data_IF_212064841998
#
_entry.id   IF_212064841998
#
_cell.length_a   1.000
_cell.length_b   1.000
_cell.length_c   1.000
_cell.angle_alpha   90.00
_cell.angle_beta   90.00
_cell.angle_gamma   90.00
#
_symmetry.space_group_name_H-M   'P 1'
#
loop_
_entity.id
_entity.type
_entity.pdbx_description
1 polymer ?
#
# COMPACT_ATOMS: atom_id res chain seq x y z
N UNK A 1 5.98 -28.65 -10.55
CA UNK A 1 5.63 -27.28 -11.15
C UNK A 1 4.20 -26.73 -9.55
N UNK A 2 4.49 -25.34 -9.21
CA UNK A 2 4.05 -25.00 -8.19
C UNK A 2 2.30 -23.91 -9.32
N UNK A 3 1.32 -24.96 -9.17
CA UNK A 3 0.43 -24.36 -9.48
C UNK A 3 -0.42 -24.35 -8.13
N UNK A 4 -1.05 -24.59 -7.69
CA UNK A 4 -1.76 -24.29 -6.14
C UNK A 4 -1.31 -23.18 -4.89
N UNK A 5 -1.20 -21.78 -4.62
CA UNK A 5 -0.56 -21.69 -3.40
C UNK A 5 -1.66 -21.48 -2.93
N UNK A 6 -1.14 -21.31 -1.56
CA UNK A 6 -2.66 -20.70 -0.95
C UNK A 6 -1.68 -19.01 -0.44
N UNK A 7 -2.53 -18.23 -0.61
CA UNK A 7 -1.98 -16.51 0.31
C UNK A 7 -3.31 -16.85 1.48
N UNK A 8 -1.54 -15.98 2.53
CA UNK A 8 -2.82 -15.62 3.79
C UNK A 8 -2.56 -14.15 3.67
N UNK A 9 -3.46 -13.44 3.51
CA UNK A 9 -3.55 -11.72 3.45
C UNK A 9 -4.40 -11.43 4.92
N UNK A 10 -3.40 -10.79 5.61
CA UNK A 10 -3.67 -10.14 6.66
C UNK A 10 -3.92 -8.72 6.46
N UNK A 11 -4.88 -8.14 6.18
CA UNK A 11 -5.20 -6.79 6.04
C UNK A 11 -5.61 -6.30 7.56
N UNK A 12 -5.74 -4.88 7.75
CA UNK A 12 -6.02 -4.12 9.12
C UNK A 12 -7.36 -4.55 9.40
N UNK A 13 -8.42 -4.60 8.66
CA UNK A 13 -9.90 -4.95 9.47
C UNK A 13 -10.39 -6.51 8.95
N UNK A 14 -9.83 -7.14 7.93
CA UNK A 14 -10.42 -8.35 7.62
C UNK A 14 -8.63 -9.01 7.23
N UNK A 15 -9.13 -10.68 7.31
CA UNK A 15 -7.95 -11.32 7.22
C UNK A 15 -9.03 -12.76 6.26
N UNK A 16 -7.60 -13.07 4.85
CA UNK A 16 -8.26 -13.99 4.71
C UNK A 16 -7.26 -15.04 3.97
N UNK A 17 -7.48 -16.68 3.77
CA UNK A 17 -6.51 -17.38 3.18
C UNK A 17 -7.26 -18.09 2.19
N UNK A 18 -6.52 -17.99 0.83
CA UNK A 18 -7.13 -17.73 -0.12
C UNK A 18 -6.38 -18.68 -1.71
N UNK A 19 -6.95 -19.43 -1.80
CA UNK A 19 -6.01 -20.47 -2.74
C UNK A 19 -5.96 -19.78 -4.13
N UNK A 20 -4.69 -19.83 -4.78
CA UNK A 20 -5.04 -19.34 -6.04
C UNK A 20 -4.09 -20.57 -7.40
N UNK A 21 -5.05 -20.57 -7.83
CA UNK A 21 -4.66 -21.26 -9.64
C UNK A 21 -3.61 -20.56 -10.02
N UNK A 22 -2.29 -20.95 -10.56
CA UNK A 22 -1.21 -19.73 -10.76
C UNK A 22 -1.28 -20.09 -12.23
N UNK A 23 -1.72 -21.42 -12.68
CA UNK A 23 -1.91 -21.52 -14.20
C UNK A 23 -3.36 -20.31 -15.03
N UNK A 24 -4.27 -20.20 -14.25
CA UNK A 24 -5.52 -19.35 -14.52
C UNK A 24 -5.38 -18.39 -13.93
N UNK A 25 -4.38 -17.92 -13.26
CA UNK A 25 -4.03 -16.72 -12.78
C UNK A 25 -5.39 -15.82 -11.82
N UNK A 26 -6.18 -16.81 -11.24
CA UNK A 26 -7.24 -16.97 -10.65
C UNK A 26 -7.55 -17.78 -9.01
N UNK A 27 -8.32 -16.63 -8.26
CA UNK A 27 -8.45 -17.61 -6.96
C UNK A 27 -9.64 -18.11 -7.19
N UNK A 28 -9.38 -19.45 -6.56
CA UNK A 28 -10.23 -20.50 -6.57
C UNK A 28 -11.38 -20.76 -5.72
N UNK A 29 -10.57 -20.19 -4.17
CA UNK A 29 -11.66 -20.70 -3.44
C UNK A 29 -10.65 -19.34 -2.01
N UNK A 30 -11.85 -19.22 -1.28
CA UNK A 30 -11.12 -17.98 -0.08
C UNK A 30 -11.78 -18.40 1.40
N UNK A 31 -11.28 -18.43 2.21
CA UNK A 31 -12.24 -17.93 3.82
C UNK A 31 -11.34 -16.92 4.45
N UNK A 32 -12.65 -16.15 5.22
CA UNK A 32 -12.23 -14.88 5.35
C UNK A 32 -12.57 -14.78 7.03
N UNK A 33 -11.99 -14.06 7.84
CA UNK A 33 -12.30 -13.51 9.12
C UNK A 33 -12.27 -12.13 9.22
N UNK A 34 -12.53 -11.69 10.50
CA UNK A 34 -12.53 -10.01 10.77
C UNK A 34 -11.40 -10.52 11.20
N UNK A 35 -10.14 -9.22 11.57
CA UNK A 35 -9.10 -9.33 11.88
C UNK A 35 -9.05 -8.10 13.42
N UNK A 36 -9.65 -8.74 14.11
CA UNK A 36 -9.53 -7.99 15.57
C UNK A 36 -8.98 -7.50 16.14
N UNK A 37 -8.81 -6.31 16.38
CA UNK A 37 -8.29 -5.63 17.37
C UNK A 37 -9.04 -5.94 18.83
N UNK A 38 -8.14 -6.58 20.13
CA UNK A 38 -8.60 -6.83 21.52
C UNK A 38 -8.34 -5.67 21.61
N UNK A 39 -9.16 -5.14 22.87
CA UNK A 39 -9.62 -3.70 23.82
C UNK A 39 -8.90 -4.34 24.62
N UNK A 40 -7.96 -3.55 25.17
CA UNK A 40 -7.39 -3.92 26.97
C UNK A 40 -6.12 -3.53 26.98
N UNK A 41 -5.82 -3.65 28.05
CA UNK A 41 -4.01 -4.10 28.49
C UNK A 41 -3.13 -4.73 27.87
N UNK A 42 -1.77 -4.57 27.47
CA UNK A 42 -1.18 -3.17 27.80
C UNK A 42 -1.76 -2.06 26.80
N UNK A 43 -2.28 -2.43 26.02
CA UNK A 43 -2.84 -1.37 25.06
C UNK A 43 -3.60 -2.06 23.72
N UNK A 44 -4.38 -1.58 23.01
CA UNK A 44 -4.77 -2.06 21.80
C UNK A 44 -4.12 -3.16 20.66
N UNK A 45 -4.21 -4.09 20.85
CA UNK A 45 -3.34 -5.67 20.02
C UNK A 45 -4.56 -6.35 19.00
N UNK A 46 -3.35 -7.05 18.01
CA UNK A 46 -4.13 -7.89 17.16
C UNK A 46 -4.21 -9.04 17.78
N UNK A 47 -5.34 -10.00 17.91
CA UNK A 47 -5.56 -11.15 18.21
C UNK A 47 -5.14 -12.04 17.06
N UNK A 48 -4.04 -12.25 17.68
CA UNK A 48 -3.25 -13.30 16.49
C UNK A 48 -3.16 -15.27 17.06
N UNK A 49 -3.42 -15.01 17.95
CA UNK A 49 -4.24 -16.08 18.62
C UNK A 49 -5.00 -17.06 17.47
N UNK A 50 -6.38 -16.38 17.42
CA UNK A 50 -7.51 -16.58 16.80
C UNK A 50 -6.97 -16.43 15.36
N UNK A 51 -5.64 -15.32 14.86
CA UNK A 51 -5.47 -15.65 13.73
C UNK A 51 -4.89 -16.59 13.30
N UNK A 52 -4.05 -17.17 14.23
CA UNK A 52 -2.91 -18.38 13.77
C UNK A 52 -3.87 -19.79 13.48
N UNK A 53 -5.00 -20.01 14.77
CA UNK A 53 -6.18 -20.73 14.55
C UNK A 53 -6.93 -20.98 13.39
N UNK A 54 -7.15 -19.60 12.78
CA UNK A 54 -7.90 -19.10 11.21
C UNK A 54 -7.04 -19.62 10.49
N UNK A 55 -5.81 -19.49 10.12
CA UNK A 55 -4.98 -20.02 9.64
C UNK A 55 -4.64 -21.39 9.24
N UNK A 56 -4.38 -22.15 10.09
CA UNK A 56 -4.43 -23.36 10.24
C UNK A 56 -5.57 -24.46 9.72
N UNK A 57 -6.78 -23.97 10.19
CA UNK A 57 -7.63 -24.69 9.92
C UNK A 57 -8.12 -24.04 8.05
N UNK A 58 -7.71 -22.86 7.91
CA UNK A 58 -7.83 -22.81 6.38
C UNK A 58 -7.13 -22.96 5.30
N UNK A 59 -6.05 -23.18 5.81
CA UNK A 59 -5.05 -24.34 5.28
C UNK A 59 -5.42 -25.58 4.88
N UNK A 60 -5.79 -26.62 6.35
CA UNK A 60 -6.30 -27.94 6.14
C UNK A 60 -7.93 -27.67 5.42
N UNK A 61 -8.42 -27.02 5.56
CA UNK A 61 -9.69 -27.07 4.28
C UNK A 61 -9.43 -26.86 2.71
N UNK A 62 -8.58 -25.82 2.28
CA UNK A 62 -7.95 -25.93 1.23
C UNK A 62 -7.67 -27.15 0.98
N UNK A 63 -6.25 -27.30 1.49
CA UNK A 63 -5.60 -28.34 1.15
C UNK A 63 -6.70 -29.33 0.90
N UNK A 64 -7.72 -29.89 1.41
CA UNK A 64 -8.75 -31.01 0.55
C UNK A 64 -9.14 -31.06 -0.57
N UNK A 65 -9.43 -29.79 -0.76
CA UNK A 65 -10.08 -29.88 -2.31
C UNK A 65 -9.25 -29.90 -3.15
N UNK A 66 -8.02 -29.10 -2.82
CA UNK A 66 -6.61 -29.14 -4.07
C UNK A 66 -5.45 -29.28 -3.32
N UNK A 67 -4.65 -29.58 -3.90
CA UNK A 67 -3.26 -29.99 -3.18
C UNK A 67 -2.43 -28.77 -3.13
N UNK A 68 -2.11 -28.07 -2.12
CA UNK A 68 -1.71 -26.67 -2.05
C UNK A 68 0.01 -27.04 -1.83
N UNK A 69 0.37 -26.44 -2.94
CA UNK A 69 2.14 -26.67 -3.57
C UNK A 69 3.23 -25.38 -2.73
N UNK A 70 2.90 -24.67 -2.52
CA UNK A 70 3.69 -23.70 -1.60
C UNK A 70 2.36 -22.68 -0.85
N UNK A 71 2.69 -22.04 0.04
CA UNK A 71 2.23 -21.09 1.14
C UNK A 71 2.78 -19.32 0.85
N UNK A 72 1.74 -18.35 0.72
CA UNK A 72 2.95 -17.06 0.46
C UNK A 72 2.02 -16.10 1.20
N UNK A 73 2.67 -15.18 2.22
CA UNK A 73 1.82 -14.79 3.33
C UNK A 73 1.74 -12.80 2.49
N UNK A 74 0.97 -12.02 2.97
CA UNK A 74 0.81 -10.71 2.96
C UNK A 74 0.13 -10.23 3.73
N UNK A 75 0.32 -9.21 4.44
CA UNK A 75 -0.25 -8.16 5.51
C UNK A 75 0.02 -6.75 5.31
N UNK A 76 -1.25 -5.75 5.86
CA UNK A 76 -1.08 -4.50 6.09
C UNK A 76 0.59 -4.44 6.63
N UNK A 77 0.95 -3.09 6.19
CA UNK A 77 1.91 -2.56 6.99
C UNK A 77 2.34 -1.72 8.49
N UNK A 78 3.30 -1.09 8.50
CA UNK A 78 3.19 -0.61 9.76
C UNK A 78 3.04 -1.04 11.00
N UNK A 79 3.47 -2.50 10.92
CA UNK A 79 3.28 -3.58 12.19
C UNK A 79 3.99 -4.38 12.34
N UNK A 80 4.66 -4.87 13.51
CA UNK A 80 5.75 -6.09 13.31
C UNK A 80 5.26 -6.65 14.95
N UNK A 81 5.63 -8.45 14.69
CA UNK A 81 5.83 -8.82 16.20
C UNK A 81 7.54 -8.54 17.16
N UNK A 82 7.80 -8.68 18.07
CA UNK A 82 8.50 -8.32 18.79
C UNK A 82 8.80 -9.37 19.57
N UNK A 83 9.79 -10.41 19.41
CA UNK A 83 9.69 -11.80 19.98
C UNK A 83 10.97 -12.28 20.89
N UNK A 84 10.61 -12.63 21.95
CA UNK A 84 11.48 -13.38 22.51
C UNK A 84 12.62 -14.48 22.70
N UNK A 85 13.31 -15.05 23.27
CA UNK A 85 14.09 -15.83 22.97
C UNK A 85 13.35 -17.05 22.63
N UNK A 86 12.42 -17.37 22.76
CA UNK A 86 12.09 -18.93 22.85
C UNK A 86 11.03 -18.55 21.69
N UNK A 87 10.67 -17.51 21.06
CA UNK A 87 10.04 -17.13 19.95
C UNK A 87 8.62 -16.85 20.27
N UNK A 88 8.21 -16.01 21.50
CA UNK A 88 7.04 -16.49 22.00
C UNK A 88 6.96 -14.50 22.00
N UNK A 89 5.55 -14.23 22.11
CA UNK A 89 5.88 -12.47 21.97
C UNK A 89 6.54 -11.76 23.45
N UNK A 90 7.05 -11.25 23.09
CA UNK A 90 7.60 -10.24 24.33
C UNK A 90 6.56 -9.40 24.52
N UNK A 91 6.04 -8.58 23.50
CA UNK A 91 4.47 -7.76 23.82
C UNK A 91 3.41 -8.06 22.74
N UNK A 92 2.40 -7.68 23.15
CA UNK A 92 1.14 -7.72 21.95
C UNK A 92 1.77 -6.77 20.58
N UNK A 93 1.26 -7.82 19.70
CA UNK A 93 1.16 -6.30 18.56
C UNK A 93 0.21 -5.53 18.48
N UNK A 94 1.20 -4.45 18.42
CA UNK A 94 0.20 -2.76 18.48
C UNK A 94 -0.36 -2.90 17.34
N UNK A 95 -2.09 -2.42 18.09
CA UNK A 95 -2.68 -1.55 16.45
C UNK A 95 -2.33 -0.39 16.70
N UNK A 96 -1.50 -0.34 14.77
CA UNK A 96 -0.95 0.98 14.42
C UNK A 96 -1.86 2.04 14.16
N UNK A 97 -3.58 2.42 15.02
CA UNK A 97 -4.18 3.12 15.17
C UNK A 97 -3.96 3.81 16.23
N UNK A 98 -3.60 3.19 17.29
CA UNK A 98 -3.28 3.46 18.40
C UNK A 98 -2.45 4.83 18.93
N UNK A 99 -2.56 5.53 19.94
CA UNK A 99 -2.31 6.75 19.64
C UNK A 99 -1.05 6.96 21.28
N UNK A 100 -0.84 6.03 21.35
CA UNK A 100 0.22 5.25 22.35
C UNK A 100 1.11 5.85 21.96
N UNK A 101 2.11 5.92 20.89
CA UNK A 101 3.23 6.34 20.03
C UNK A 101 3.26 8.01 20.17
N UNK A 102 2.35 8.73 20.45
CA UNK A 102 2.02 9.72 20.58
C UNK A 102 2.46 10.64 21.80
N UNK A 103 2.44 9.59 22.82
CA UNK A 103 2.66 10.04 24.36
C UNK A 103 4.56 10.00 23.72
N UNK A 104 4.73 9.61 23.10
CA UNK A 104 6.72 9.57 23.11
C UNK A 104 6.70 10.57 22.30
N UNK A 105 6.01 11.32 21.39
CA UNK A 105 6.22 12.43 19.69
C UNK A 105 7.52 13.13 20.06
N UNK A 106 7.84 14.01 21.02
CA UNK A 106 8.76 15.05 21.09
C UNK A 106 10.31 14.25 21.88
N UNK A 107 10.42 12.83 22.45
CA UNK A 107 11.33 12.03 22.57
C UNK A 107 11.72 11.34 21.04
N UNK A 108 10.72 10.62 20.58
CA UNK A 108 11.06 10.51 19.31
C UNK A 108 11.40 11.35 18.17
N UNK A 109 10.98 12.42 18.42
CA UNK A 109 11.46 13.47 17.19
C UNK A 109 12.81 13.75 17.31
N UNK A 110 13.46 13.52 18.38
CA UNK A 110 14.80 13.70 18.65
C UNK A 110 15.24 12.78 18.21
N UNK A 111 15.03 11.41 17.98
CA UNK A 111 16.16 10.47 17.68
C UNK A 111 15.32 10.16 16.34
N UNK A 112 14.70 10.45 15.67
CA UNK A 112 14.41 10.08 14.34
C UNK A 112 15.05 10.68 13.45
N UNK A 113 15.12 10.03 12.35
CA UNK A 113 16.29 9.94 11.29
C UNK A 113 15.46 11.01 10.28
N UNK A 114 16.43 12.03 9.65
CA UNK A 114 15.62 12.87 8.75
C UNK A 114 15.09 12.33 7.25
N UNK A 115 14.16 13.15 6.67
CA UNK A 115 12.97 12.66 5.69
C UNK A 115 14.03 12.34 4.25
N UNK A 116 15.34 12.99 4.44
CA UNK A 116 16.04 12.59 3.51
C UNK A 116 16.65 11.51 3.34
N UNK A 117 16.70 10.66 4.46
CA UNK A 117 17.89 9.36 4.78
C UNK A 117 16.72 8.15 4.30
N UNK A 118 15.40 8.45 4.93
CA UNK A 118 14.04 7.51 4.60
C UNK A 118 13.04 7.49 3.95
N UNK A 119 12.96 8.24 3.55
CA UNK A 119 12.21 9.42 2.63
C UNK A 119 10.67 8.58 3.54
N UNK A 120 10.52 8.49 4.82
CA UNK A 120 9.35 8.28 5.44
C UNK A 120 8.72 10.00 6.10
N UNK A 121 7.74 10.29 6.14
CA UNK A 121 7.47 11.08 6.76
C UNK A 121 6.36 10.65 7.89
N UNK A 122 6.90 12.00 9.47
CA UNK A 122 5.96 11.77 10.46
C UNK A 122 4.84 11.32 10.61
N UNK A 123 3.62 10.33 10.76
CA UNK A 123 2.67 10.25 10.71
C UNK A 123 2.19 9.97 12.11
N UNK A 124 1.01 10.05 12.18
CA UNK A 124 0.21 9.96 13.84
C UNK A 124 -0.11 8.63 14.19
N UNK A 125 -0.36 8.55 15.52
CA UNK A 125 0.15 7.29 16.34
C UNK A 125 1.10 6.13 15.77
N UNK A 126 0.99 5.13 15.88
CA UNK A 126 1.83 3.69 15.29
C UNK A 126 2.07 3.56 14.04
N UNK A 127 1.44 4.64 12.96
CA UNK A 127 1.90 4.61 11.76
C UNK A 127 3.14 4.15 11.01
N UNK A 128 4.48 4.72 11.83
CA UNK A 128 5.44 4.69 11.75
C UNK A 128 5.98 3.95 12.70
N UNK A 129 6.91 2.42 12.18
CA UNK A 129 7.00 1.52 13.47
C UNK A 129 8.14 1.63 14.19
N UNK A 130 8.90 2.41 13.71
CA UNK A 130 9.85 2.79 14.64
C UNK A 130 9.37 4.00 15.68
N UNK A 131 8.60 4.59 15.55
CA UNK A 131 7.82 5.45 16.87
C UNK A 131 7.18 4.31 17.56
N UNK A 132 6.71 2.95 17.08
CA UNK A 132 5.66 1.64 17.93
C UNK A 132 7.39 1.25 18.96
N UNK A 133 8.33 0.86 18.32
CA UNK A 133 9.37 0.00 18.97
C UNK A 133 9.87 0.89 19.87
N UNK A 134 10.27 2.93 19.57
CA UNK A 134 10.66 3.51 20.66
C UNK A 134 9.54 3.67 22.14
N UNK A 135 8.37 3.79 21.19
CA UNK A 135 7.16 4.35 22.77
C UNK A 135 7.00 2.61 23.05
N UNK A 136 7.24 1.10 23.15
CA UNK A 136 7.35 -0.01 23.57
C UNK A 136 8.35 0.23 24.79
N UNK A 137 9.57 0.15 24.26
CA UNK A 137 10.83 0.23 24.50
C UNK A 137 11.33 1.68 25.83
N UNK A 138 10.57 2.22 25.78
CA UNK A 138 10.47 3.28 26.85
C UNK A 138 9.40 3.33 27.95
N UNK A 139 8.16 2.34 27.08
CA UNK A 139 6.83 2.78 28.37
C UNK A 139 6.89 0.88 28.78
N UNK A 140 7.39 -0.20 28.54
CA UNK A 140 7.36 -1.29 28.98
C UNK A 140 8.97 -2.20 28.72
N UNK A 141 9.70 -1.42 29.52
CA UNK A 141 11.08 -1.50 29.38
C UNK A 141 11.62 -2.89 29.94
N UNK A 142 10.61 -3.85 31.06
CA UNK A 142 10.74 -4.73 31.41
C UNK A 142 10.56 -6.02 30.65
N UNK A 143 9.87 -5.44 29.50
CA UNK A 143 9.31 -6.42 28.55
C UNK A 143 10.12 -6.62 27.52
N UNK A 144 10.52 -5.16 27.31
CA UNK A 144 11.35 -5.19 26.22
C UNK A 144 12.79 -5.43 25.82
N UNK A 145 13.21 -5.64 27.43
CA UNK A 145 14.21 -6.44 27.77
C UNK A 145 14.68 -7.72 27.06
N UNK A 146 13.38 -8.38 27.01
CA UNK A 146 13.39 -9.88 26.64
C UNK A 146 13.31 -10.13 24.99
N UNK A 147 13.22 -9.12 24.13
CA UNK A 147 13.19 -8.48 23.00
C UNK A 147 14.23 -9.41 22.29
N UNK A 148 14.35 -10.58 21.34
CA UNK A 148 15.55 -11.40 20.71
C UNK A 148 15.45 -11.10 19.26
N UNK A 149 14.08 -10.77 18.87
CA UNK A 149 13.95 -10.11 17.64
C UNK A 149 12.41 -9.20 16.67
N UNK A 150 13.14 -8.59 16.33
CA UNK A 150 12.13 -7.53 15.85
C UNK A 150 11.54 -7.98 14.38
N UNK A 151 9.99 -8.61 14.02
CA UNK A 151 10.14 -9.13 12.67
C UNK A 151 8.95 -8.96 11.92
N UNK A 152 8.93 -8.12 10.88
CA UNK A 152 7.88 -7.07 10.20
C UNK A 152 6.62 -8.56 9.81
N UNK A 153 5.70 -7.44 9.87
CA UNK A 153 4.19 -8.54 10.09
C UNK A 153 4.15 -9.59 8.86
N UNK A 154 4.44 -9.61 7.43
CA UNK A 154 4.48 -11.18 6.99
C UNK A 154 5.52 -12.05 7.80
N UNK A 155 6.48 -11.69 7.84
CA UNK A 155 7.81 -12.39 7.80
C UNK A 155 7.12 -12.74 9.54
N UNK A 156 6.35 -12.59 10.36
CA UNK A 156 6.11 -13.15 11.50
C UNK A 156 5.28 -14.54 11.28
N UNK A 157 4.50 -14.41 10.87
CA UNK A 157 3.42 -15.65 10.03
C UNK A 157 4.32 -16.49 8.96
N UNK A 158 4.88 -16.00 8.27
CA UNK A 158 6.16 -16.91 7.32
C UNK A 158 7.23 -17.85 9.06
N UNK A 159 7.41 -16.94 9.56
CA UNK A 159 8.35 -17.50 11.16
C UNK A 159 7.29 -18.57 11.33
N UNK A 160 6.29 -18.05 12.08
CA UNK A 160 5.48 -19.54 12.75
C UNK A 160 4.90 -20.43 11.45
N UNK A 161 5.14 -20.32 10.23
CA UNK A 161 4.52 -21.76 9.51
C UNK A 161 6.17 -22.11 9.15
N UNK A 162 7.60 -21.92 9.18
CA UNK A 162 8.90 -22.53 8.71
C UNK A 162 9.91 -22.53 9.52
N UNK A 163 9.62 -22.01 11.04
CA UNK A 163 10.63 -21.62 12.10
C UNK A 163 11.99 -21.15 11.30
N UNK A 164 12.09 -19.92 10.28
CA UNK A 164 12.81 -19.22 10.11
C UNK A 164 12.93 -17.93 10.33
N UNK A 165 13.18 -17.32 11.06
CA UNK A 165 13.92 -15.82 11.06
C UNK A 165 14.31 -14.98 9.93
N UNK A 166 12.93 -13.90 9.30
CA UNK A 166 13.75 -13.38 8.34
C UNK A 166 12.65 -12.03 7.95
N UNK A 167 13.47 -10.70 7.41
CA UNK A 167 12.72 -9.70 7.06
C UNK A 167 12.73 -9.40 5.82
N UNK A 168 11.97 -8.51 5.26
CA UNK A 168 11.64 -8.41 3.95
C UNK A 168 11.66 -6.48 4.08
N UNK A 169 12.09 -6.27 2.84
CA UNK A 169 12.42 -4.82 2.13
C UNK A 169 11.10 -4.26 2.60
N UNK A 170 10.14 -4.51 1.50
CA UNK A 170 8.39 -4.28 1.22
C UNK A 170 8.66 -3.68 2.21
N UNK A 171 8.56 -4.18 3.40
CA UNK A 171 7.52 -3.78 4.68
C UNK A 171 8.19 -2.73 5.44
N UNK A 172 9.71 -3.09 5.88
CA UNK A 172 10.26 -2.01 6.23
C UNK A 172 10.55 -0.74 5.37
N UNK A 173 10.15 -0.35 3.98
CA UNK A 173 9.82 0.19 3.37
C UNK A 173 8.62 1.31 3.56
N UNK A 174 7.87 0.69 4.12
CA UNK A 174 6.38 1.06 4.31
C UNK A 174 6.44 2.08 5.45
N UNK A 175 7.20 3.79 5.15
CA UNK A 175 6.95 4.34 6.16
C UNK A 175 7.43 3.57 7.66
N UNK A 176 8.55 3.25 7.61
CA UNK A 176 8.78 2.53 9.18
C UNK A 176 9.68 3.41 9.71
N UNK A 177 10.47 4.54 9.24
CA UNK A 177 11.78 5.14 10.06
C UNK A 177 12.63 4.28 10.17
N UNK A 178 12.49 3.30 9.60
CA UNK A 178 14.01 1.79 10.00
C UNK A 178 14.52 1.44 9.02
N UNK A 179 14.46 2.04 7.86
CA UNK A 179 15.01 1.56 6.28
C UNK A 179 15.26 2.77 5.61
N UNK A 180 16.12 2.65 5.24
CA UNK A 180 17.27 3.73 4.23
C UNK A 180 17.02 2.95 2.79
N UNK A 181 16.35 3.97 1.95
CA UNK A 181 16.09 3.10 0.36
C UNK A 181 17.54 3.48 -0.23
N UNK A 182 18.24 4.51 0.04
CA UNK A 182 19.19 4.55 -0.44
C UNK A 182 20.35 4.03 -0.23
N UNK A 183 20.47 3.84 0.75
CA UNK A 183 21.65 2.81 1.39
C UNK A 183 21.27 1.11 1.51
N UNK A 184 20.05 0.99 0.84
CA UNK A 184 19.67 -0.44 1.33
C UNK A 184 20.01 -1.02 2.23
N UNK A 185 19.66 -0.59 3.29
CA UNK A 185 20.47 -0.47 4.76
C UNK A 185 19.11 -0.37 5.99
N UNK A 186 19.02 -0.55 7.00
CA UNK A 186 18.84 -0.02 7.82
C UNK A 186 18.90 1.02 8.39
N UNK A 187 18.36 2.45 9.09
CA UNK A 187 18.43 3.58 8.83
C UNK A 187 19.22 3.91 10.73
N UNK A 188 19.50 5.08 10.52
CA UNK A 188 20.23 5.52 11.93
C UNK A 188 19.67 5.25 12.83
N UNK A 189 18.11 5.27 12.79
CA UNK A 189 17.07 5.40 13.86
C UNK A 189 17.47 3.66 14.48
N UNK A 190 17.87 2.22 14.03
CA UNK A 190 18.25 1.26 13.93
C UNK A 190 19.36 0.96 14.71
N UNK A 191 20.84 2.07 14.31
CA UNK A 191 22.20 1.78 14.49
C UNK A 191 21.70 2.60 15.86
N UNK A 192 21.41 3.62 16.13
CA UNK A 192 21.13 4.38 17.24
C UNK A 192 20.95 4.24 18.33
N UNK A 193 20.02 3.08 18.64
CA UNK A 193 19.48 2.15 19.44
C UNK A 193 19.53 0.62 20.00
N UNK A 194 20.97 0.50 18.97
CA UNK A 194 21.48 -0.79 18.88
C UNK A 194 20.37 -1.78 18.64
N UNK A 195 19.43 -1.27 17.66
CA UNK A 195 18.45 -2.79 17.63
C UNK A 195 18.95 -3.68 16.57
N UNK A 196 20.08 -3.20 15.63
CA UNK A 196 20.60 -4.28 14.61
C UNK A 196 20.22 -5.08 15.01
N UNK A 197 20.86 -5.94 16.19
CA UNK A 197 21.15 -7.12 16.39
C UNK A 197 19.70 -7.99 16.67
N UNK A 198 18.41 -7.23 16.93
CA UNK A 198 17.48 -7.28 17.21
C UNK A 198 16.93 -7.83 15.55
N UNK A 199 17.64 -7.60 14.65
CA UNK A 199 16.85 -7.40 13.09
C UNK A 199 17.22 -8.78 12.71
N UNK A 200 16.42 -9.75 12.21
CA UNK A 200 16.51 -10.73 11.03
C UNK A 200 17.02 -10.49 9.92
N UNK A 201 17.96 -11.53 9.50
CA UNK A 201 17.92 -11.37 8.19
C UNK A 201 17.32 -10.94 7.24
N UNK A 202 17.61 -10.06 6.30
CA UNK A 202 16.69 -9.46 4.95
C UNK A 202 17.01 -10.45 4.03
N UNK A 203 15.76 -11.30 3.45
CA UNK A 203 15.70 -12.25 2.20
C UNK A 203 14.65 -11.87 1.28
N UNK A 204 14.93 -12.05 0.01
CA UNK A 204 14.01 -11.41 -1.06
C UNK A 204 12.87 -11.84 -0.69
N UNK A 205 11.27 -11.67 -1.03
CA UNK A 205 10.20 -11.99 -0.89
C UNK A 205 9.40 -13.09 -1.42
N UNK A 206 10.74 -13.31 -2.40
CA UNK A 206 10.00 -14.76 -3.75
C UNK A 206 11.08 -16.02 -3.15
N UNK A 207 11.93 -15.89 -1.49
CA UNK A 207 12.54 -17.06 -1.54
C UNK A 207 11.85 -17.72 -0.52
N UNK A 208 12.75 -18.52 -0.94
CA UNK A 208 11.23 -20.13 -0.23
C UNK A 208 12.69 -20.36 1.61
N UNK A 209 11.57 -19.71 2.28
CA UNK A 209 12.18 -20.12 3.48
C UNK A 209 12.85 -21.14 3.92
N UNK A 210 12.04 -22.29 4.15
CA UNK A 210 12.20 -23.61 4.00
C UNK A 210 10.72 -24.10 3.40
N UNK A 211 10.69 -25.35 3.88
CA UNK A 211 9.35 -26.39 4.42
C UNK A 211 8.34 -25.97 5.34
N UNK A 212 7.58 -26.23 5.29
CA UNK A 212 6.34 -26.44 6.36
C UNK A 212 7.39 -26.93 7.57
N UNK A 213 6.85 -26.27 9.12
CA UNK A 213 7.10 -26.63 10.43
C UNK A 213 6.10 -28.52 10.01
N UNK A 214 6.88 -29.46 10.88
CA UNK A 214 6.62 -30.96 11.06
C UNK A 214 4.53 -30.81 11.93
N UNK A 215 4.86 -29.92 12.63
CA UNK A 215 3.38 -30.05 13.38
C UNK A 215 2.00 -29.26 12.71
N UNK A 216 2.64 -28.54 12.38
CA UNK A 216 1.49 -27.41 11.10
C UNK A 216 1.30 -28.67 9.57
N UNK A 217 2.26 -28.81 9.23
CA UNK A 217 1.99 -29.99 8.36
C UNK A 217 1.13 -31.42 8.77
N UNK A 218 1.22 -31.56 10.00
CA UNK A 218 0.31 -32.86 10.18
C UNK A 218 -0.90 -31.58 10.61
N UNK A 219 -0.96 -30.69 11.57
CA UNK A 219 -2.31 -30.29 11.43
C UNK A 219 -3.27 -29.65 10.65
N UNK A 220 -2.45 -29.36 9.48
CA UNK A 220 -3.27 -29.15 8.47
C UNK A 220 -3.33 -29.90 7.07
N UNK A 221 -2.71 -31.17 7.44
CA UNK A 221 -2.19 -32.04 6.19
C UNK A 221 -1.93 -31.81 5.16
N UNK A 222 -0.99 -30.57 4.70
CA UNK A 222 -0.22 -30.28 4.00
C UNK A 222 0.91 -30.90 3.81
N UNK A 223 1.52 -31.36 2.85
CA UNK A 223 2.48 -31.81 2.50
C UNK A 223 3.89 -31.82 3.16
N UNK A 224 4.69 -32.29 3.57
CA UNK A 224 5.94 -32.09 4.48
C UNK A 224 7.23 -30.75 3.74
N UNK A 225 6.40 -30.95 2.52
CA UNK A 225 7.40 -30.45 0.96
C UNK A 225 6.94 -29.40 1.13
N UNK A 226 6.35 -28.83 1.56
CA UNK A 226 5.22 -27.78 0.78
C UNK A 226 5.83 -26.21 1.39
N UNK A 227 6.09 -25.41 0.37
CA UNK A 227 7.50 -24.32 0.79
C UNK A 227 6.56 -23.15 1.12
N UNK A 228 7.00 -22.46 2.04
CA UNK A 228 6.81 -21.26 2.54
C UNK A 228 7.60 -20.17 1.78
N UNK A 229 6.61 -19.07 1.22
CA UNK A 229 7.61 -18.04 0.87
C UNK A 229 7.82 -17.16 1.89
N UNK A 230 9.28 -16.30 1.21
CA UNK A 230 9.35 -15.24 2.62
C UNK A 230 8.01 -14.04 2.89
N UNK A 231 7.54 -13.93 2.03
CA UNK A 231 6.15 -12.95 1.69
C UNK A 231 6.46 -11.50 1.92
N UNK A 232 5.69 -10.52 1.61
CA UNK A 232 5.65 -8.86 1.07
C UNK A 232 4.82 -8.60 1.60
N UNK A 233 4.51 -7.37 1.67
CA UNK A 233 3.80 -6.34 2.23
C UNK A 233 2.83 -6.24 1.10
N UNK A 234 1.37 -6.00 1.72
CA UNK A 234 0.20 -5.83 0.88
C UNK A 234 -0.27 -5.00 -0.50
N UNK A 235 0.43 -3.50 -0.93
CA UNK A 235 0.71 -2.67 -1.47
C UNK A 235 1.40 -3.31 -2.63
N UNK A 236 2.55 -3.54 -2.02
CA UNK A 236 3.70 -4.51 -2.85
C UNK A 236 3.36 -5.89 -3.68
N UNK A 237 2.31 -6.63 -2.81
CA UNK A 237 1.74 -7.70 -3.62
C UNK A 237 0.67 -7.40 -4.78
N UNK A 238 -0.03 -5.99 -4.72
CA UNK A 238 -0.64 -5.26 -5.73
C UNK A 238 0.14 -4.70 -6.87
N UNK A 239 1.29 -4.22 -6.09
CA UNK A 239 2.31 -3.92 -7.70
C UNK A 239 3.25 -4.65 -8.20
N UNK A 240 3.82 -5.99 -7.73
CA UNK A 240 3.95 -6.98 -8.10
C UNK A 240 3.65 -7.24 -9.84
N UNK A 241 2.58 -7.55 -9.66
CA UNK A 241 2.17 -7.95 -11.25
C UNK A 241 3.02 -7.30 -12.26
N UNK A 242 2.56 -5.56 -11.54
CA UNK A 242 3.52 -4.42 -12.69
C UNK A 242 4.62 -4.73 -12.83
N UNK A 243 5.37 -5.20 -12.00
CA UNK A 243 6.65 -5.12 -11.90
C UNK A 243 7.47 -6.16 -13.02
N UNK A 244 6.30 -7.26 -12.76
CA UNK A 244 7.17 -8.49 -13.25
C UNK A 244 6.40 -8.43 -14.82
N UNK A 245 5.91 -7.55 -15.47
CA UNK A 245 4.92 -7.14 -16.85
C UNK A 245 5.15 -6.51 -17.33
N UNK A 246 5.70 -5.34 -17.17
CA UNK A 246 6.12 -3.70 -17.34
C UNK A 246 7.71 -3.20 -17.35
N UNK A 247 7.78 -2.85 -18.25
CA UNK A 247 9.19 -2.17 -18.47
C UNK A 247 8.90 -0.70 -18.02
N UNK A 248 10.19 -0.22 -17.39
CA UNK A 248 10.03 1.09 -16.60
C UNK A 248 10.04 2.18 -17.77
N UNK A 249 9.92 3.39 -17.82
CA UNK A 249 9.12 3.93 -16.61
C UNK A 249 7.87 3.42 -16.60
N UNK A 250 7.06 3.52 -15.32
CA UNK A 250 5.84 3.61 -15.38
C UNK A 250 5.04 4.11 -14.08
N UNK A 251 4.13 4.56 -14.19
CA UNK A 251 3.40 4.68 -12.57
C UNK A 251 2.48 4.46 -12.36
N UNK A 252 1.38 3.84 -11.05
CA UNK A 252 0.50 2.97 -10.63
C UNK A 252 -0.46 4.21 -9.94
N UNK A 253 -1.71 4.62 -10.29
CA UNK A 253 -2.59 5.22 -9.52
C UNK A 253 -3.20 4.20 -8.43
N UNK A 254 -3.39 3.56 -7.38
CA UNK A 254 -4.39 2.93 -6.98
C UNK A 254 -5.61 3.82 -5.73
N UNK A 255 -6.83 3.34 -6.37
CA UNK A 255 -7.58 4.68 -6.10
C UNK A 255 -8.47 3.56 -5.02
N UNK A 256 -8.95 4.35 -3.96
CA UNK A 256 -10.54 4.15 -3.41
C UNK A 256 -10.31 5.04 -2.10
N UNK A 257 -10.70 5.14 -0.91
CA UNK A 257 -10.95 6.48 -0.01
C UNK A 257 -9.69 7.29 0.08
N UNK A 258 -8.77 6.61 -0.16
CA UNK A 258 -6.50 7.11 -1.23
C UNK A 258 -6.75 6.82 -2.20
N UNK A 259 -6.17 8.30 -3.10
CA UNK A 259 -5.77 7.85 -4.16
C UNK A 259 -4.20 8.03 -3.55
N UNK A 260 -3.14 7.11 -4.08
CA UNK A 260 -2.20 6.15 -3.60
C UNK A 260 -1.30 6.42 -5.21
N UNK A 261 -0.38 7.33 -5.73
CA UNK A 261 0.51 7.46 -6.94
C UNK A 261 1.67 6.95 -6.31
N UNK A 262 2.32 5.89 -7.38
CA UNK A 262 3.39 5.33 -7.09
C UNK A 262 4.20 5.25 -8.34
N UNK A 263 5.66 5.87 -8.49
CA UNK A 263 6.32 6.07 -9.76
C UNK A 263 7.43 5.22 -9.72
N UNK A 264 7.88 4.44 -10.79
CA UNK A 264 8.55 2.98 -11.09
C UNK A 264 10.08 3.62 -12.18
N UNK A 265 11.05 3.70 -11.31
CA UNK A 265 11.72 4.24 -12.42
C UNK A 265 11.99 5.74 -13.35
N UNK A 266 10.84 6.21 -12.42
CA UNK A 266 10.65 7.83 -12.38
C UNK A 266 12.05 8.80 -12.86
N UNK A 267 11.81 9.89 -13.42
CA UNK A 267 12.23 11.18 -12.98
C UNK A 267 13.04 11.60 -11.78
N UNK A 268 14.30 11.57 -11.26
CA UNK A 268 14.60 12.19 -10.19
C UNK A 268 14.35 13.44 -9.64
N UNK A 269 13.56 13.33 -8.72
CA UNK A 269 13.38 14.70 -7.68
C UNK A 269 13.48 14.43 -6.28
N UNK A 270 13.43 15.78 -5.83
CA UNK A 270 13.86 16.22 -4.31
C UNK A 270 12.41 16.15 -4.18
N UNK A 271 11.79 15.09 -3.02
CA UNK A 271 10.48 14.71 -2.33
C UNK A 271 10.16 16.06 -1.51
N UNK A 272 8.90 16.39 -1.35
CA UNK A 272 8.40 17.62 0.07
C UNK A 272 7.48 16.92 0.87
N UNK A 273 7.99 16.01 1.61
CA UNK A 273 7.42 15.62 3.12
C UNK A 273 5.97 16.52 3.27
N UNK A 274 6.29 17.74 3.31
CA UNK A 274 4.54 18.67 3.58
C UNK A 274 3.90 18.51 2.44
N UNK A 275 4.42 17.93 1.41
CA UNK A 275 3.04 17.43 0.66
C UNK A 275 2.58 16.17 0.18
N UNK A 276 2.51 15.17 1.64
CA UNK A 276 1.75 13.75 1.39
C UNK A 276 2.74 13.00 0.25
N UNK A 277 4.10 12.80 0.71
CA UNK A 277 5.06 12.48 -0.31
C UNK A 277 5.93 11.90 0.34
N UNK A 278 6.11 10.35 -0.03
CA UNK A 278 6.77 9.00 0.96
C UNK A 278 7.80 8.55 0.03
N UNK A 279 8.36 7.95 0.35
CA UNK A 279 9.31 6.65 -0.54
C UNK A 279 8.98 5.54 -0.20
N UNK A 280 8.49 4.57 -0.70
CA UNK A 280 8.23 3.10 -0.32
C UNK A 280 9.25 2.21 -1.15
N UNK A 281 9.67 0.71 -1.05
CA UNK A 281 10.09 0.22 -1.45
C UNK A 281 9.69 -0.95 -1.97
N UNK A 282 10.35 -1.26 -3.43
CA UNK A 282 9.82 -2.47 -3.90
C UNK A 282 10.02 -3.81 -3.88
N UNK A 283 9.85 -5.05 -4.84
CA UNK A 283 9.84 -6.19 -3.98
C UNK A 283 11.33 -6.71 -4.83
N UNK A 284 11.81 -5.96 -5.51
CA UNK A 284 13.17 -5.66 -6.19
C UNK A 284 14.51 -4.61 -5.02
N UNK A 285 13.84 -4.33 -4.23
CA UNK A 285 14.54 -3.61 -3.08
C UNK A 285 15.09 -1.81 -3.65
N UNK A 286 14.31 -1.70 -4.92
CA UNK A 286 14.47 -0.32 -5.22
C UNK A 286 13.49 0.80 -4.69
N UNK A 287 14.06 2.07 -4.43
CA UNK A 287 13.22 3.03 -4.12
C UNK A 287 11.58 3.44 -5.08
N UNK A 288 10.86 3.33 -4.63
CA UNK A 288 9.78 3.52 -4.84
C UNK A 288 8.93 5.25 -4.41
N UNK A 289 9.12 6.39 -5.24
CA UNK A 289 8.57 7.42 -4.78
C UNK A 289 6.89 7.75 -4.93
N UNK A 290 6.44 8.04 -4.19
CA UNK A 290 4.97 7.72 -3.52
C UNK A 290 4.30 9.17 -3.00
N UNK A 291 3.29 9.34 -3.81
CA UNK A 291 2.23 10.40 -2.76
C UNK A 291 0.81 10.23 -3.12
N UNK A 292 0.31 10.53 -2.10
CA UNK A 292 -1.15 10.13 -1.50
C UNK A 292 -1.75 11.39 -1.21
N UNK A 293 -3.41 11.24 -1.52
CA UNK A 293 -4.63 12.26 -0.44
C UNK A 293 -5.87 11.55 -0.83
N UNK A 294 -6.92 11.69 0.15
CA UNK A 294 -7.76 11.43 0.37
C UNK A 294 -8.98 11.46 -0.94
N UNK A 295 -8.33 11.07 -2.07
CA UNK A 295 -9.24 11.80 -3.47
C UNK A 295 -10.97 10.74 -3.54
N UNK A 296 -10.91 9.27 -3.02
CA UNK A 296 -12.32 8.81 -2.76
C UNK A 296 -12.81 9.68 -2.04
N UNK A 297 -12.35 10.35 -0.67
CA UNK A 297 -13.15 10.82 0.30
C UNK A 297 -13.58 12.18 -0.24
N UNK A 298 -12.82 13.10 -0.48
CA UNK A 298 -12.88 14.40 -1.28
C UNK A 298 -14.38 14.02 -2.45
N UNK A 299 -14.36 13.25 -2.80
CA UNK A 299 -15.12 12.92 -4.38
C UNK A 299 -16.38 12.76 -4.10
N UNK A 300 -16.33 11.67 -3.05
CA UNK A 300 -17.87 11.46 -1.74
C UNK A 300 -18.01 13.05 -1.61
N UNK A 301 -17.43 14.33 -0.82
CA UNK A 301 -18.05 14.83 0.15
C UNK A 301 -18.37 15.67 -1.05
N UNK A 302 -17.83 16.52 -2.37
CA UNK A 302 -18.37 16.75 -3.09
C UNK A 302 -19.67 15.95 -3.98
N UNK A 303 -19.55 15.14 -4.45
CA UNK A 303 -21.11 14.21 -4.46
C UNK A 303 -22.02 14.09 -4.21
N UNK A 304 -21.86 14.21 -2.40
CA UNK A 304 -23.16 14.35 -1.80
C UNK A 304 -24.18 13.27 -1.89
N UNK A 305 -23.09 11.57 -2.12
CA UNK A 305 -24.11 10.88 -2.19
C UNK A 305 -25.19 10.48 -3.43
N UNK A 306 -24.96 11.03 -4.43
CA UNK A 306 -25.68 10.87 -5.38
C UNK A 306 -24.99 11.20 -6.31
N UNK A 307 -24.58 10.02 -7.58
CA UNK A 307 -24.02 9.85 -8.79
C UNK A 307 -24.75 10.51 -9.76
N UNK A 308 -25.00 12.09 -9.91
CA UNK A 308 -25.04 12.66 -11.21
C UNK A 308 -24.75 11.67 -12.35
N UNK A 309 -25.90 12.16 -13.34
CA UNK A 309 -25.78 11.65 -15.01
C UNK A 309 -25.31 13.05 -15.35
N UNK A 310 -24.19 12.97 -16.44
CA UNK A 310 -23.55 13.97 -16.62
C UNK A 310 -23.82 13.39 -18.58
N UNK A 311 -23.86 14.58 -19.52
CA UNK A 311 -23.50 14.52 -20.97
C UNK A 311 -22.28 15.08 -21.51
N UNK A 312 -21.95 14.76 -22.34
CA UNK A 312 -21.25 15.68 -23.44
C UNK A 312 -21.48 17.00 -23.44
N UNK A 313 -22.71 17.02 -23.39
CA UNK A 313 -22.79 18.56 -23.35
C UNK A 313 -22.63 19.53 -21.91
N UNK A 314 -22.50 18.92 -21.04
CA UNK A 314 -22.45 18.91 -19.33
C UNK A 314 -20.90 19.45 -19.65
N UNK A 315 -20.40 18.41 -20.16
CA UNK A 315 -18.38 18.07 -20.14
C UNK A 315 -18.55 19.84 -20.90
N UNK A 316 -18.81 19.99 -22.41
CA UNK A 316 -18.76 21.24 -23.31
C UNK A 316 -18.51 22.26 -22.03
N UNK A 317 -19.42 22.30 -21.66
CA UNK A 317 -20.09 23.72 -20.89
C UNK A 317 -18.81 23.95 -19.64
N UNK A 318 -18.50 23.13 -19.09
CA UNK A 318 -17.80 23.12 -17.94
C UNK A 318 -16.51 23.44 -18.29
N UNK A 319 -15.72 22.61 -19.85
CA UNK A 319 -14.69 22.99 -20.35
C UNK A 319 -14.42 24.70 -20.79
N UNK A 320 -15.90 25.21 -21.41
CA UNK A 320 -16.23 26.27 -22.04
C UNK A 320 -15.68 27.40 -21.21
N UNK A 321 -16.69 26.98 -20.00
CA UNK A 321 -16.79 28.18 -18.95
C UNK A 321 -15.58 28.09 -18.08
N UNK A 322 -13.98 27.44 -18.20
CA UNK A 322 -13.36 27.29 -16.85
C UNK A 322 -14.01 26.72 -15.87
N UNK A 323 -14.79 25.79 -15.20
CA UNK A 323 -15.47 25.92 -14.44
C UNK A 323 -14.41 25.04 -13.53
N UNK A 324 -13.99 24.64 -12.53
CA UNK A 324 -13.15 23.95 -11.79
C UNK A 324 -13.04 24.41 -10.16
N UNK A 325 -12.06 23.16 -9.24
CA UNK A 325 -12.52 23.35 -8.02
C UNK A 325 -11.02 23.15 -7.76
N UNK A 326 -10.47 24.46 -7.08
CA UNK A 326 -8.90 24.74 -6.44
C UNK A 326 -9.30 23.42 -5.32
N UNK A 327 -8.49 22.84 -5.01
CA UNK A 327 -8.17 22.24 -3.59
C UNK A 327 -7.26 23.27 -2.31
N UNK A 328 -7.86 22.68 -0.98
CA UNK A 328 -8.04 21.47 -0.90
C UNK A 328 -9.65 21.42 -0.62
N UNK A 329 -9.94 19.83 -0.74
CA UNK A 329 -11.69 19.63 -0.08
C UNK A 329 -11.32 19.24 1.55
N UNK A 330 -10.64 18.08 1.46
CA UNK A 330 -10.14 17.89 2.65
C UNK A 330 -8.26 18.29 3.49
N UNK A 331 -8.58 18.92 4.29
CA UNK A 331 -7.44 19.59 4.95
C UNK A 331 -6.24 18.53 5.56
N UNK A 332 -5.26 18.71 5.79
CA UNK A 332 -4.38 17.86 6.23
C UNK A 332 -4.02 16.56 5.39
N UNK A 333 -4.27 16.61 4.18
CA UNK A 333 -3.83 15.51 3.82
C UNK A 333 -3.65 15.77 2.15
N UNK A 334 -2.67 15.36 1.15
CA UNK A 334 -3.15 15.59 -0.09
C UNK A 334 -1.18 16.53 -0.96
N UNK A 335 -1.45 16.60 -1.88
CA UNK A 335 -0.41 17.85 -2.58
C UNK A 335 -0.75 19.00 -1.96
N UNK A 336 -1.49 19.61 -1.31
CA UNK A 336 -1.97 20.92 -1.02
C UNK A 336 -2.36 20.81 0.31
N UNK A 337 -1.56 20.78 1.84
CA UNK A 337 -2.89 20.08 2.89
C UNK A 337 -3.22 21.50 3.77
N UNK A 338 -2.71 22.45 3.45
CA UNK A 338 -2.88 24.02 3.97
C UNK A 338 -3.54 25.04 3.08
N UNK A 339 -4.30 24.39 1.82
CA UNK A 339 -5.37 24.79 1.67
C UNK A 339 -6.09 24.56 1.20
N UNK A 340 -7.11 25.99 1.06
CA UNK A 340 -8.75 25.79 1.22
C UNK A 340 -9.71 25.89 0.16
N UNK A 341 -10.55 24.82 -0.47
CA UNK A 341 -11.15 24.98 -1.68
C UNK A 341 -12.22 25.45 -2.10
N UNK A 342 -12.10 26.42 -3.34
CA UNK A 342 -12.17 27.66 -3.83
C UNK A 342 -13.04 27.28 -5.21
N UNK A 343 -14.32 27.26 -5.50
CA UNK A 343 -15.19 27.07 -6.99
C UNK A 343 -14.48 28.30 -7.96
N UNK A 344 -13.74 28.06 -9.04
CA UNK A 344 -13.90 29.13 -9.94
C UNK A 344 -14.77 28.67 -11.54
N UNK A 345 -15.39 30.08 -11.94
CA UNK A 345 -15.57 31.39 -11.40
C UNK A 345 -17.14 31.27 -10.20
N UNK A 346 -17.45 30.31 -10.29
CA UNK A 346 -18.78 29.65 -9.07
C UNK A 346 -18.78 28.58 -8.92
N UNK A 347 -19.29 28.11 -7.65
CA UNK A 347 -19.88 26.89 -7.60
C UNK A 347 -21.13 26.20 -9.13
N UNK A 348 -20.77 25.36 -9.80
CA UNK A 348 -22.41 24.91 -10.50
C UNK A 348 -23.12 24.82 -9.98
N UNK A 349 -24.26 25.31 -10.42
CA UNK A 349 -25.55 24.77 -10.08
C UNK A 349 -26.15 23.72 -10.20
N UNK A 350 -25.72 23.51 -11.86
CA UNK A 350 -25.63 21.73 -12.49
C UNK A 350 -25.13 20.97 -11.52
N UNK A 351 -26.37 19.56 -10.59
CA UNK A 351 -25.40 18.54 -10.47
C UNK A 351 -24.59 17.44 -11.25
N UNK A 352 -24.60 18.00 -12.45
CA UNK A 352 -24.05 16.86 -13.77
C UNK A 352 -22.96 18.10 -13.87
N UNK A 353 -22.95 19.47 -14.13
CA UNK A 353 -21.33 20.06 -14.18
C UNK A 353 -20.61 19.97 -12.54
N UNK A 354 -21.15 19.81 -11.58
CA UNK A 354 -21.02 19.63 -10.82
C UNK A 354 -19.92 18.27 -10.55
N UNK A 355 -20.75 17.19 -11.07
CA UNK A 355 -19.80 15.84 -11.59
C UNK A 355 -18.25 15.69 -12.24
N UNK A 356 -18.91 16.56 -13.36
CA UNK A 356 -17.68 16.63 -13.93
C UNK A 356 -16.47 17.48 -13.23
N UNK A 357 -16.72 18.32 -12.75
CA UNK A 357 -16.11 19.74 -12.02
C UNK A 357 -15.17 18.46 -11.41
N UNK A 358 -15.85 17.85 -10.18
CA UNK A 358 -15.39 17.02 -9.52
C UNK A 358 -14.32 16.00 -9.98
N UNK A 359 -14.70 15.31 -10.96
CA UNK A 359 -13.86 14.15 -11.44
C UNK A 359 -12.53 14.64 -12.23
N UNK A 360 -12.95 15.91 -12.44
CA UNK A 360 -11.14 16.64 -13.58
C UNK A 360 -10.60 17.43 -12.02
N UNK A 361 -11.26 17.92 -11.25
CA UNK A 361 -10.68 18.61 -9.70
C UNK A 361 -9.39 16.88 -9.24
N UNK A 362 -10.23 15.71 -9.46
CA UNK A 362 -9.35 14.21 -8.49
C UNK A 362 -7.96 14.13 -9.44
N UNK A 363 -8.48 14.10 -10.58
CA UNK A 363 -7.30 13.59 -12.20
C UNK A 363 -6.52 14.60 -11.65
N UNK A 364 -7.02 15.95 -11.35
CA UNK A 364 -5.82 17.50 -11.31
C UNK A 364 -4.87 16.87 -9.95
N UNK A 365 -5.71 17.06 -9.16
CA UNK A 365 -4.94 16.46 -7.83
C UNK A 365 -4.29 15.06 -7.93
N UNK A 366 -4.49 14.86 -8.76
CA UNK A 366 -3.68 13.10 -9.08
C UNK A 366 -2.55 13.27 -9.77
N UNK A 367 -2.49 13.83 -10.91
CA UNK A 367 -1.64 14.49 -12.02
C UNK A 367 -0.30 15.28 -11.20
N UNK A 368 -0.81 16.38 -10.05
CA UNK A 368 0.01 16.94 -9.13
C UNK A 368 0.80 16.26 -7.97
N UNK A 369 0.02 14.90 -7.72
CA UNK A 369 0.79 14.11 -6.99
C UNK A 369 1.82 13.17 -7.81
N UNK A 370 1.53 12.59 -9.56
CA UNK A 370 2.54 12.24 -10.07
C UNK A 370 3.40 13.05 -10.81
N UNK A 371 3.63 14.39 -10.95
CA UNK A 371 4.82 15.61 -11.06
C UNK A 371 5.33 15.39 -10.23
N UNK A 372 4.93 15.27 -8.27
CA UNK A 372 5.74 15.68 -7.47
C UNK A 372 6.36 14.49 -7.13
N UNK A 373 6.67 13.02 -7.78
CA UNK A 373 6.78 11.83 -7.52
C UNK A 373 7.67 11.83 -8.44
N UNK A 374 7.70 12.64 -9.74
CA UNK A 374 8.38 12.20 -10.47
C UNK A 374 8.36 11.26 -11.91
N UNK A 375 7.05 11.13 -11.71
CA UNK A 375 6.76 9.55 -12.68
C UNK A 375 6.54 10.18 -13.87
N UNK A 376 6.66 9.27 -14.70
CA UNK A 376 7.20 9.10 -16.49
C UNK A 376 6.66 7.39 -16.56
N UNK A 377 6.62 8.27 -17.83
CA UNK A 377 5.87 6.83 -19.09
C UNK A 377 4.11 6.60 -18.27
N UNK A 378 3.70 5.38 -19.13
CA UNK A 378 2.51 5.06 -18.85
C UNK A 378 1.46 5.45 -17.04
N UNK A 379 0.59 5.88 -16.85
CA UNK A 379 -0.24 5.74 -15.79
C UNK A 379 -0.80 4.54 -15.90
N UNK A 380 -1.03 3.59 -15.03
CA UNK A 380 -2.05 2.25 -15.05
C UNK A 380 -2.61 2.80 -13.58
N UNK A 381 -3.99 2.99 -14.24
CA UNK A 381 -4.99 2.83 -12.98
C UNK A 381 -5.78 2.40 -12.53
N UNK A 382 -5.88 1.51 -10.83
CA UNK A 382 -6.44 0.57 -10.03
C UNK A 382 -7.66 1.28 -9.20
N UNK A 383 -8.76 0.34 -8.79
CA UNK A 383 -9.61 0.92 -7.94
C UNK A 383 -10.75 0.93 -8.88
N UNK A 384 -12.00 1.95 -7.87
CA UNK A 384 -12.68 2.69 -8.34
C UNK A 384 -12.73 3.52 -9.00
N UNK A 385 -12.03 4.57 -9.53
CA UNK A 385 -11.85 5.59 -10.61
C UNK A 385 -12.03 5.07 -11.39
N UNK A 386 -11.16 3.70 -12.08
CA UNK A 386 -11.29 3.30 -13.58
C UNK A 386 -12.61 3.72 -14.40
N UNK A 387 -13.51 3.60 -13.82
CA UNK A 387 -14.90 3.39 -13.77
C UNK A 387 -14.85 4.81 -14.03
N UNK A 388 -14.32 5.50 -14.27
CA UNK A 388 -14.50 7.46 -13.97
C UNK A 388 -14.12 7.60 -15.26
N UNK A 389 -14.37 7.61 -17.20
CA UNK A 389 -13.90 8.01 -17.78
C UNK A 389 -13.99 9.50 -17.60
N UNK A 390 -14.05 10.58 -17.14
CA UNK A 390 -14.16 11.78 -17.23
C UNK A 390 -12.70 12.31 -16.05
N UNK A 391 -12.45 11.41 -14.88
CA UNK A 391 -11.13 11.61 -13.97
C UNK A 391 -9.84 10.98 -15.15
N UNK A 392 -10.04 9.71 -16.03
CA UNK A 392 -8.96 9.05 -16.66
C UNK A 392 -8.70 9.81 -18.13
N UNK A 393 -9.34 10.28 -18.75
CA UNK A 393 -9.47 11.86 -19.49
C UNK A 393 -8.60 12.83 -19.25
N UNK A 394 -9.20 13.39 -18.05
CA UNK A 394 -8.56 14.30 -17.72
C UNK A 394 -7.03 14.39 -16.68
N UNK A 395 -6.92 12.99 -16.67
CA UNK A 395 -5.55 12.51 -15.66
C UNK A 395 -4.80 12.01 -17.64
N UNK A 396 -4.75 11.82 -18.55
CA UNK A 396 -4.22 11.46 -19.76
C UNK A 396 -4.27 13.35 -20.10
N UNK A 397 -5.01 13.85 -20.54
CA UNK A 397 -4.78 15.51 -20.69
C UNK A 397 -3.82 16.12 -19.54
N UNK A 398 -4.02 15.84 -18.48
CA UNK A 398 -3.58 16.97 -17.21
C UNK A 398 -1.24 16.26 -17.82
N UNK A 399 -1.63 15.05 -18.10
CA UNK A 399 -0.01 14.72 -17.43
C UNK A 399 0.50 14.51 -18.93
N UNK A 400 -0.52 14.13 -19.97
CA UNK A 400 0.18 14.45 -21.31
C UNK A 400 1.10 13.11 -21.73
N UNK A 401 0.34 12.19 -20.92
CA UNK A 401 0.74 10.83 -20.85
C UNK A 401 -0.03 9.67 -20.85
N UNK A 402 0.02 8.45 -21.60
CA UNK A 402 -1.28 7.30 -21.40
C UNK A 402 -1.52 7.08 -20.52
N UNK A 403 -2.79 6.84 -20.07
CA UNK A 403 -3.63 6.25 -19.05
C UNK A 403 -4.27 4.72 -19.37
N UNK A 404 -3.58 4.21 -18.56
CA UNK A 404 -3.97 2.28 -18.93
C UNK A 404 -5.07 1.95 -17.58
N UNK A 405 -6.54 2.10 -18.16
CA UNK A 405 -7.04 1.34 -17.15
C UNK A 405 -7.93 -0.16 -17.11
N UNK A 406 -8.05 -1.10 -16.45
CA UNK A 406 -8.93 -1.85 -16.59
C UNK A 406 -9.58 -2.68 -15.91
N UNK A 407 -11.19 -2.78 -15.82
CA UNK A 407 -12.16 -2.85 -15.22
C UNK A 407 -12.15 -4.41 -14.40
N UNK A 408 -11.32 -5.35 -15.82
CA UNK A 408 -10.96 -6.58 -14.95
C UNK A 408 -10.61 -6.76 -14.42
N UNK A 409 -8.93 -5.78 -14.56
CA UNK A 409 -7.98 -6.26 -13.83
C UNK A 409 -7.98 -5.53 -12.53
N UNK A 410 -8.38 -6.14 -11.31
CA UNK A 410 -7.88 -5.48 -10.24
C UNK A 410 -6.75 -6.58 -9.64
N UNK A 411 -5.42 -6.50 -10.40
CA UNK A 411 -4.79 -7.46 -9.20
C UNK A 411 -4.74 -7.46 -8.31
N UNK A 412 -5.51 -8.07 -7.95
CA UNK A 412 -5.99 -8.23 -6.39
C UNK A 412 -4.33 -8.89 -5.62
N UNK A 413 -4.15 -8.10 -3.99
CA UNK A 413 -3.42 -8.56 -3.50
C UNK A 413 -3.06 -10.28 -3.24
N UNK A 414 -4.27 -10.89 -3.06
CA UNK A 414 -3.94 -12.41 -3.42
C UNK A 414 -3.22 -12.92 -4.62
N UNK A 415 -3.62 -12.57 -5.64
CA UNK A 415 -2.95 -13.11 -7.10
C UNK A 415 -1.33 -12.35 -7.04
N UNK A 416 -1.49 -11.12 -6.92
CA UNK A 416 0.25 -10.85 -6.77
C UNK A 416 0.78 -11.16 -5.27
N UNK A 417 0.91 -11.57 -4.60
CA UNK A 417 1.28 -12.90 -3.65
C UNK A 417 1.49 -14.44 -3.55
N UNK A 418 0.57 -14.37 -4.46
CA UNK A 418 0.66 -15.74 -5.05
C UNK A 418 1.57 -15.84 -6.11
N UNK A 419 2.45 -14.90 -6.94
CA UNK A 419 3.44 -15.00 -8.29
C UNK A 419 4.83 -14.68 -7.28
N UNK A 420 4.83 -14.75 -5.90
CA UNK A 420 6.08 -14.94 -5.46
C UNK A 420 6.12 -16.56 -5.54
N UNK A 421 5.53 -17.57 -5.51
CA UNK A 421 5.54 -18.63 -5.75
C UNK A 421 5.65 -19.35 -7.32
N UNK A 422 5.51 -18.36 -8.18
CA UNK A 422 5.32 -18.45 -9.75
C UNK A 422 7.08 -18.65 -10.39
N UNK A 423 7.32 -19.90 -10.78
CA UNK A 423 8.60 -19.54 -11.78
C UNK A 423 8.83 -18.96 -13.18
N UNK A 424 7.54 -18.34 -13.64
CA UNK A 424 7.98 -17.70 -14.91
C UNK A 424 7.01 -16.41 -14.79
N UNK A 425 7.45 -15.44 -15.47
CA UNK A 425 6.74 -14.01 -15.85
C UNK A 425 5.21 -13.79 -15.83
N UNK A 426 4.53 -13.05 -15.37
CA UNK A 426 3.44 -12.87 -15.47
C UNK A 426 3.13 -11.90 -16.81
N UNK A 427 1.72 -12.14 -17.19
CA UNK A 427 1.08 -11.50 -18.75
C UNK A 427 -0.16 -10.43 -17.66
N UNK A 428 -0.01 -9.57 -18.06
CA UNK A 428 -0.93 -8.17 -17.05
C UNK A 428 -2.01 -8.29 -18.25
N UNK A 429 -2.37 -9.11 -18.72
CA UNK A 429 -3.45 -8.87 -19.49
C UNK A 429 -3.82 -7.66 -20.72
N UNK A 430 -5.26 -7.55 -20.61
CA UNK A 430 -5.07 -6.52 -21.32
C UNK A 430 -5.97 -5.29 -20.90
N UNK A 431 -5.58 -4.16 -21.30
CA UNK A 431 -5.97 -2.70 -20.77
C UNK A 431 -6.68 -1.94 -21.39
N UNK A 432 -7.39 -1.02 -21.36
CA UNK A 432 -8.22 -0.11 -22.49
C UNK A 432 -6.85 1.19 -22.00
N UNK A 433 -6.42 1.31 -22.99
CA UNK A 433 -5.88 2.51 -23.30
C UNK A 433 -6.28 3.96 -23.35
N UNK A 434 -6.37 5.30 -22.71
CA UNK A 434 -6.80 5.98 -23.11
C UNK A 434 -5.56 7.12 -23.38
N UNK A 435 -5.46 7.37 -24.55
CA UNK A 435 -4.02 8.61 -25.22
C UNK A 435 -4.71 10.26 -25.08
N UNK A 436 -4.04 10.44 -24.47
CA UNK A 436 -3.94 12.45 -24.89
C UNK A 436 -4.02 12.85 -25.67
N UNK A 437 -4.02 12.08 -27.08
CA UNK A 437 -4.26 12.38 -27.89
C UNK A 437 -5.71 12.97 -28.25
N UNK A 438 -6.16 14.32 -29.20
CA UNK A 438 -7.15 15.39 -29.36
C UNK A 438 -8.52 15.56 -27.92
N UNK A 439 -7.38 15.64 -26.51
CA UNK A 439 -8.18 16.31 -25.54
C UNK A 439 -7.81 17.64 -25.48
N UNK A 440 -7.68 18.62 -26.56
CA UNK A 440 -6.95 19.96 -26.51
C UNK A 440 -7.70 21.29 -25.62
N UNK A 441 -8.91 20.89 -25.22
CA UNK A 441 -9.97 21.73 -24.81
C UNK A 441 -8.89 21.35 -23.18
N UNK A 442 -9.38 19.91 -22.49
CA UNK A 442 -8.93 19.81 -21.69
C UNK A 442 -7.70 19.97 -21.01
N UNK A 443 -7.01 19.99 -21.91
CA UNK A 443 -5.26 19.92 -21.42
C UNK A 443 -4.95 21.91 -21.06
N UNK A 444 -6.25 22.20 -21.89
CA UNK A 444 -6.01 24.17 -21.50
C UNK A 444 -7.06 24.57 -20.38
N UNK A 445 -8.07 23.30 -20.00
CA UNK A 445 -8.34 23.37 -18.66
C UNK A 445 -7.82 23.14 -17.51
N UNK A 446 -6.80 21.86 -17.94
CA UNK A 446 -5.72 21.79 -17.09
C UNK A 446 -4.73 22.73 -16.96
N UNK A 447 -4.23 23.42 -17.63
CA UNK A 447 -3.23 24.47 -17.68
C UNK A 447 -3.98 25.64 -17.08
N UNK A 448 -4.97 26.22 -17.41
CA UNK A 448 -5.57 27.17 -16.58
C UNK A 448 -5.81 27.11 -14.62
N UNK A 449 -6.58 25.63 -14.95
CA UNK A 449 -6.24 25.27 -13.33
C UNK A 449 -5.05 25.11 -12.43
N UNK A 450 -3.82 24.90 -13.40
CA UNK A 450 -2.24 24.94 -12.59
C UNK A 450 -2.00 26.81 -12.56
N UNK A 451 -2.72 27.24 -13.21
CA UNK A 451 -2.08 28.88 -12.98
C UNK A 451 -3.18 29.64 -12.59
N UNK A 452 -4.27 29.34 -11.90
CA UNK A 452 -5.26 29.68 -11.02
C UNK A 452 -4.68 29.39 -9.76
N UNK A 453 -3.96 28.48 -9.35
CA UNK A 453 -2.95 27.91 -7.89
C UNK A 453 -2.02 28.03 -7.93
N UNK A 454 -1.65 29.13 -8.71
CA UNK A 454 -0.26 30.08 -8.91
C UNK A 454 -0.25 31.83 -7.95
N UNK A 455 -1.56 31.86 -8.54
CA UNK A 455 -1.96 32.93 -8.19
C UNK A 455 -2.41 33.40 -6.56
#
# INVERSE_FOLDING_TARGET
MTRYVAVIDIGKTNAKVALVDLELTREMAVRTRPNTVLPGAPYPHFDTDALWDFILESLSVLNRGYQVDAISVTTHGATAALLDARGDLALPVLDYEHSGPDAAAAAYAAVRPPFEETGSPRLPGGLNLGAQVFWLSKTFPDQFAHVASIVTYPQYWTWRLSGVLANEVTSLGCHTDLWSPAARDYSSLVDGHGWRALMPPIRPARDRLGPLLPDIAEKTGLAAGTSVCCGIHDSNASLLPHLLSRSQPFAVVSSGTWVVSMAMGGNKVTLDAARDTLINVDASGDPVPSARFMGGREFEVLMDGDGAHWTDADVERVLAQETMLLPSVLQGSGPFPGHRSKWIPSEPASPAERAVAASFYVALMTATCLDLIGADGPTIVEGPLVANRLFVGMLAAATGRPVLASAMMTTGTTIGAALLASATGHDAGPMVTFDPAGLEQWERCAAAWRNELRR
#
